data_IF_371065599950
#
_entry.id   IF_371065599950
#
_cell.length_a   1.000
_cell.length_b   1.000
_cell.length_c   1.000
_cell.angle_alpha   90.00
_cell.angle_beta   90.00
_cell.angle_gamma   90.00
#
_symmetry.space_group_name_H-M   'P 1'
#
loop_
_entity.id
_entity.type
_entity.pdbx_description
1 polymer ?
#
# COMPACT_ATOMS: atom_id res chain seq x y z
N UNK A 1 -20.70 10.50 7.86
CA UNK A 1 -20.52 9.94 6.75
C UNK A 1 -19.30 9.65 6.29
N UNK A 2 -18.23 11.13 5.85
CA UNK A 2 -17.37 10.99 4.77
C UNK A 2 -16.34 10.73 6.38
N UNK A 3 -16.33 10.75 7.53
CA UNK A 3 -15.57 9.83 8.19
C UNK A 3 -15.52 8.30 7.20
N UNK A 4 -16.36 7.85 7.32
CA UNK A 4 -16.37 6.39 7.21
C UNK A 4 -15.85 6.10 5.75
N UNK A 5 -16.29 6.95 4.57
CA UNK A 5 -15.42 7.13 3.43
C UNK A 5 -13.97 6.82 3.46
N UNK A 6 -13.29 7.86 4.26
CA UNK A 6 -12.03 8.16 4.64
C UNK A 6 -11.37 6.63 5.37
N UNK A 7 -12.45 6.61 5.99
CA UNK A 7 -11.37 5.11 7.10
C UNK A 7 -11.49 3.58 5.97
N UNK A 8 -12.65 3.65 4.98
CA UNK A 8 -12.54 2.22 3.79
C UNK A 8 -11.64 2.69 2.87
N UNK A 9 -11.22 3.76 2.52
CA UNK A 9 -10.63 4.42 1.48
C UNK A 9 -8.96 3.84 2.37
N UNK A 10 -8.55 4.25 3.46
CA UNK A 10 -7.28 4.09 4.09
C UNK A 10 -7.46 2.63 4.24
N UNK A 11 -8.36 1.67 4.75
CA UNK A 11 -8.58 0.44 4.79
C UNK A 11 -7.94 -0.12 2.83
N UNK A 12 -8.31 -0.17 2.29
CA UNK A 12 -8.42 -0.16 0.59
C UNK A 12 -6.98 -0.28 0.35
N UNK A 13 -6.31 1.30 0.20
CA UNK A 13 -5.15 1.34 0.37
C UNK A 13 -4.01 0.65 1.08
N UNK A 14 -4.21 0.15 2.23
CA UNK A 14 -3.72 -0.81 3.03
C UNK A 14 -3.39 -1.85 2.66
N UNK A 15 -4.16 -2.64 2.45
CA UNK A 15 -5.30 -4.32 1.42
C UNK A 15 -3.94 -4.11 0.49
N UNK A 16 -4.18 -2.87 -0.81
CA UNK A 16 -3.33 -2.63 -1.74
C UNK A 16 -1.85 -2.66 -1.71
N UNK A 17 -1.40 -2.03 -0.60
CA UNK A 17 -0.30 -1.50 0.01
C UNK A 17 0.19 -3.27 0.01
N UNK A 18 -0.32 -4.16 1.13
CA UNK A 18 -0.09 -5.94 1.58
C UNK A 18 0.10 -6.39 0.42
N UNK A 19 -0.86 -6.24 -0.50
CA UNK A 19 -1.25 -6.70 -2.11
C UNK A 19 0.52 -6.92 -3.14
N UNK A 20 0.40 -5.80 -2.96
CA UNK A 20 1.98 -5.34 -3.37
C UNK A 20 3.32 -5.91 -3.49
N UNK A 21 3.62 -5.76 -1.97
CA UNK A 21 4.57 -6.05 -1.35
C UNK A 21 4.80 -7.54 -1.51
N UNK A 22 3.01 -8.54 -1.11
CA UNK A 22 3.29 -9.54 -1.21
C UNK A 22 4.06 -9.79 -2.48
N UNK A 23 3.45 -9.53 -3.65
CA UNK A 23 3.82 -9.81 -4.82
C UNK A 23 5.13 -9.82 -5.57
N UNK A 24 5.98 -8.67 -4.63
CA UNK A 24 7.13 -8.59 -5.06
C UNK A 24 8.05 -9.89 -4.17
N UNK A 25 7.71 -9.92 -2.61
CA UNK A 25 7.85 -10.92 -2.03
C UNK A 25 8.07 -12.26 -2.67
N UNK A 26 6.89 -12.50 -3.26
CA UNK A 26 7.16 -13.73 -4.42
C UNK A 26 8.25 -13.96 -5.09
N UNK A 27 7.60 -12.99 -5.74
CA UNK A 27 9.15 -13.00 -6.94
C UNK A 27 10.56 -13.22 -6.79
N UNK A 28 10.77 -12.24 -5.58
CA UNK A 28 11.80 -12.15 -4.79
C UNK A 28 12.39 -13.77 -4.68
N UNK A 29 11.40 -14.73 -3.81
CA UNK A 29 11.59 -15.36 -3.66
C UNK A 29 11.94 -16.52 -4.34
N UNK A 30 11.08 -16.33 -5.98
CA UNK A 30 11.33 -17.39 -7.10
C UNK A 30 13.10 -16.87 -7.40
N UNK A 31 13.17 -16.04 -6.99
CA UNK A 31 14.74 -15.96 -7.64
C UNK A 31 15.15 -14.96 -9.10
N UNK A 32 13.69 -14.37 -9.42
CA UNK A 32 13.71 -13.67 -10.92
C UNK A 32 13.81 -12.35 -10.73
N UNK A 33 15.51 -11.99 -10.77
CA UNK A 33 16.20 -10.99 -11.06
C UNK A 33 15.82 -10.44 -11.99
N UNK A 34 15.89 -11.07 -12.85
CA UNK A 34 15.30 -10.33 -14.71
C UNK A 34 14.32 -9.59 -14.62
N UNK A 35 13.41 -8.85 -13.35
CA UNK A 35 11.82 -8.42 -12.94
C UNK A 35 12.46 -7.29 -11.62
N UNK A 36 13.65 -7.04 -11.40
CA UNK A 36 14.45 -6.18 -10.40
C UNK A 36 13.75 -4.99 -10.41
N UNK A 37 13.24 -4.13 -11.58
CA UNK A 37 13.21 -2.74 -11.71
C UNK A 37 11.65 -2.87 -11.54
N UNK A 38 10.65 -4.05 -12.15
CA UNK A 38 9.02 -3.98 -12.06
C UNK A 38 9.01 -3.80 -10.61
N UNK A 39 9.69 -4.94 -10.13
CA UNK A 39 9.75 -5.21 -8.15
C UNK A 39 9.52 -4.29 -7.72
N UNK A 40 11.27 -3.18 -7.47
CA UNK A 40 11.35 -2.01 -6.86
C UNK A 40 10.44 -0.76 -7.34
N UNK A 41 9.61 -1.20 -8.83
CA UNK A 41 8.53 0.23 -9.01
C UNK A 41 6.82 -0.54 -7.94
N UNK A 42 7.01 -1.32 -8.16
CA UNK A 42 5.91 -2.50 -7.00
C UNK A 42 6.08 -1.98 -5.86
N UNK A 43 7.14 -2.04 -4.98
CA UNK A 43 7.76 -2.00 -3.49
C UNK A 43 7.19 0.04 -3.73
N UNK A 44 7.28 0.86 -4.09
CA UNK A 44 7.83 1.98 -4.23
C UNK A 44 6.40 2.87 -4.50
N UNK A 45 4.87 1.61 -5.33
CA UNK A 45 4.17 1.57 -5.57
C UNK A 45 3.30 1.76 -3.98
N UNK A 46 3.53 0.37 -3.49
CA UNK A 46 3.05 -0.50 -2.61
C UNK A 46 3.34 1.00 -0.97
N UNK A 47 4.42 0.78 -0.89
CA UNK A 47 5.14 2.41 -0.10
C UNK A 47 4.01 3.56 -0.28
N UNK A 48 4.23 4.21 -1.12
CA UNK A 48 3.30 5.84 -1.17
C UNK A 48 1.84 5.21 -1.12
N UNK A 49 1.03 4.16 -0.97
CA UNK A 49 -0.38 3.53 -0.89
C UNK A 49 -0.37 3.43 0.75
N UNK A 50 0.84 2.84 1.10
CA UNK A 50 1.03 2.85 2.39
C UNK A 50 0.82 4.46 3.40
N UNK A 51 1.90 5.15 2.81
CA UNK A 51 2.45 6.37 3.38
C UNK A 51 0.35 7.54 3.50
N UNK A 52 -0.03 7.01 2.11
CA UNK A 52 -1.24 7.81 2.21
C UNK A 52 -2.33 7.34 2.59
N UNK A 53 -2.28 5.97 3.18
CA UNK A 53 -3.38 5.46 4.02
C UNK A 53 -3.14 5.91 5.36
N UNK A 54 -1.76 5.80 5.84
CA UNK A 54 -1.73 6.76 7.27
C UNK A 54 -1.80 7.88 7.78
N UNK A 55 -1.55 8.82 6.45
CA UNK A 55 -2.29 10.05 6.41
C UNK A 55 -3.66 10.23 6.44
N UNK A 56 -4.14 9.27 5.73
CA UNK A 56 -6.00 9.38 5.59
C UNK A 56 -6.58 8.84 7.38
N UNK A 57 -5.84 7.78 7.91
CA UNK A 57 -6.14 7.78 9.40
C UNK A 57 -5.79 8.83 10.11
N UNK A 58 -4.35 9.51 10.13
CA UNK A 58 -4.19 10.26 11.46
C UNK A 58 -5.71 11.58 10.82
N UNK A 59 -5.85 12.08 9.57
CA UNK A 59 -6.85 12.77 9.35
C UNK A 59 -8.14 12.57 10.17
N UNK A 60 -8.50 11.21 9.59
CA UNK A 60 -9.78 10.48 10.13
C UNK A 60 -9.65 10.68 11.69
N UNK A 61 -8.71 10.30 12.74
CA UNK A 61 -8.90 10.29 13.96
C UNK A 61 -8.54 11.37 14.74
N UNK A 62 -8.06 12.66 14.02
CA UNK A 62 -7.93 13.86 14.46
C UNK A 62 -9.24 14.84 14.18
N UNK A 63 -9.76 14.77 13.36
CA UNK A 63 -10.79 15.47 12.69
C UNK A 63 -12.31 15.29 12.82
N UNK A 64 -12.53 13.87 13.37
CA UNK A 64 -13.72 13.07 12.82
C UNK A 64 -13.93 12.33 14.17
#
# INVERSE_FOLDING_TARGET
MIANILFYAGVILIINSMYLFNSSAKELRKGYLKKESVIQKNDKHAFISLVIAIVLFIIVAIFF
#
